data_IF_811068086577
#
_entry.id   IF_811068086577
#
_cell.length_a   1.000
_cell.length_b   1.000
_cell.length_c   1.000
_cell.angle_alpha   90.00
_cell.angle_beta   90.00
_cell.angle_gamma   90.00
#
_symmetry.space_group_name_H-M   'P 1'
#
loop_
_entity.id
_entity.type
_entity.pdbx_description
1 polymer ?
#
# COMPACT_ATOMS: atom_id res chain seq x y z
N UNK A 1 30.09 7.69 -47.58
CA UNK A 1 30.78 7.76 -46.23
C UNK A 1 29.12 8.67 -45.48
N UNK A 2 28.89 9.50 -45.55
CA UNK A 2 28.12 10.19 -44.73
C UNK A 2 26.53 9.22 -44.63
N UNK A 3 26.51 8.57 -45.08
CA UNK A 3 25.29 8.14 -44.77
C UNK A 3 24.83 6.97 -43.57
N UNK A 4 26.14 6.39 -43.57
CA UNK A 4 26.68 5.27 -42.56
C UNK A 4 26.79 5.86 -41.41
N UNK A 5 27.50 6.97 -40.88
CA UNK A 5 27.31 7.70 -40.21
C UNK A 5 26.26 8.35 -39.61
N UNK A 6 25.33 8.86 -39.79
CA UNK A 6 23.84 9.53 -40.01
C UNK A 6 23.57 8.09 -39.32
N UNK A 7 23.49 6.35 -39.69
CA UNK A 7 22.61 5.65 -39.38
C UNK A 7 23.52 5.09 -38.34
N UNK A 8 24.39 5.03 -38.05
CA UNK A 8 25.30 4.90 -36.92
C UNK A 8 24.67 5.62 -35.24
N UNK A 9 24.92 6.67 -35.43
CA UNK A 9 24.05 7.86 -34.26
C UNK A 9 22.59 7.77 -34.19
N UNK A 10 21.60 7.21 -35.42
CA UNK A 10 20.37 6.95 -34.71
C UNK A 10 20.77 5.60 -34.01
N UNK A 11 21.11 4.55 -34.42
CA UNK A 11 21.10 3.54 -33.40
C UNK A 11 21.30 3.83 -31.90
N UNK A 12 22.46 4.81 -31.86
CA UNK A 12 23.67 4.82 -30.55
C UNK A 12 22.48 5.91 -29.43
N UNK A 13 21.41 6.63 -30.46
CA UNK A 13 21.06 7.47 -30.03
C UNK A 13 19.18 6.79 -29.61
N UNK A 14 18.66 5.82 -30.10
CA UNK A 14 17.89 4.85 -30.19
C UNK A 14 18.26 3.52 -29.36
N UNK A 15 19.13 3.02 -29.36
CA UNK A 15 19.58 2.40 -28.19
C UNK A 15 19.11 3.03 -26.39
N UNK A 16 19.71 4.35 -26.03
CA UNK A 16 19.59 4.28 -24.58
C UNK A 16 18.26 4.81 -24.16
N UNK A 17 17.41 5.01 -25.14
CA UNK A 17 16.12 5.66 -24.50
C UNK A 17 15.32 4.58 -24.27
N UNK A 18 15.59 3.44 -25.29
CA UNK A 18 14.96 2.31 -25.14
C UNK A 18 15.57 1.40 -23.93
N UNK A 19 16.81 1.47 -23.80
CA UNK A 19 17.35 1.19 -22.42
C UNK A 19 16.86 1.90 -20.88
N UNK A 20 16.62 2.95 -21.09
CA UNK A 20 15.83 3.71 -20.28
C UNK A 20 14.16 3.35 -19.95
N UNK A 21 13.54 3.27 -20.92
CA UNK A 21 12.26 3.08 -20.87
C UNK A 21 12.27 1.31 -20.08
N UNK A 22 13.27 0.62 -20.73
CA UNK A 22 13.24 -0.85 -20.00
C UNK A 22 13.73 -0.49 -18.57
N UNK A 23 14.41 0.36 -18.11
CA UNK A 23 14.77 0.32 -16.62
C UNK A 23 13.35 0.81 -15.72
N UNK A 24 12.99 1.72 -16.22
CA UNK A 24 12.06 2.45 -15.55
C UNK A 24 10.94 1.82 -15.62
N UNK A 25 10.42 0.42 -16.58
CA UNK A 25 9.46 -0.29 -16.71
C UNK A 25 9.61 -1.44 -15.81
N UNK A 26 11.02 -2.16 -15.67
CA UNK A 26 11.33 -2.85 -14.06
C UNK A 26 11.49 -2.39 -12.90
N UNK A 27 11.53 -0.63 -12.64
CA UNK A 27 11.32 0.05 -11.43
C UNK A 27 10.14 -0.39 -10.87
N UNK A 28 9.12 -0.10 -11.99
CA UNK A 28 7.38 -0.16 -12.11
C UNK A 28 6.89 -0.87 -11.70
N UNK A 29 7.53 -2.07 -12.08
CA UNK A 29 7.08 -3.30 -12.06
C UNK A 29 7.19 -4.00 -10.57
N UNK A 30 8.71 -3.50 -9.95
CA UNK A 30 9.36 -4.14 -8.92
C UNK A 30 8.39 -3.15 -7.84
N UNK A 31 8.60 -2.05 -8.27
CA UNK A 31 7.58 -0.98 -6.85
C UNK A 31 6.19 -1.73 -7.29
N UNK A 32 5.56 -2.01 -7.82
CA UNK A 32 3.96 -2.51 -8.00
C UNK A 32 3.82 -3.98 -6.89
N UNK A 33 5.38 -4.92 -7.37
CA UNK A 33 5.06 -6.15 -6.80
C UNK A 33 5.29 -6.52 -5.15
N UNK A 34 6.39 -5.17 -4.63
CA UNK A 34 5.96 -5.00 -3.42
C UNK A 34 5.04 -4.54 -2.97
N UNK A 35 4.42 -3.52 -3.50
CA UNK A 35 3.60 -2.98 -2.95
C UNK A 35 2.06 -4.03 -2.69
N UNK A 36 1.95 -4.96 -3.40
CA UNK A 36 0.83 -5.69 -3.78
C UNK A 36 0.89 -7.21 -2.48
N UNK A 37 2.44 -7.09 -2.48
CA UNK A 37 2.90 -8.30 -1.07
C UNK A 37 2.89 -7.84 0.35
N UNK A 38 3.38 -6.15 0.26
CA UNK A 38 3.14 -5.80 1.45
C UNK A 38 1.65 -5.50 2.19
N UNK A 39 0.63 -5.40 0.85
CA UNK A 39 -0.28 -5.16 1.37
C UNK A 39 -1.57 -6.45 1.61
N UNK A 40 -0.59 -7.73 1.69
CA UNK A 40 -0.88 -9.07 2.03
C UNK A 40 -0.26 -9.35 3.57
N UNK A 41 0.90 -9.07 3.10
CA UNK A 41 1.29 -8.74 4.89
C UNK A 41 0.43 -7.91 5.67
N UNK A 42 0.32 -7.22 5.55
CA UNK A 42 -0.46 -6.23 6.58
C UNK A 42 -1.55 -6.52 7.12
N UNK A 43 -2.62 -7.12 5.80
CA UNK A 43 -4.26 -7.77 6.39
C UNK A 43 -4.14 -8.85 6.90
N UNK A 44 -3.10 -10.17 6.70
CA UNK A 44 -2.76 -10.98 7.23
C UNK A 44 -2.27 -10.61 8.96
N UNK A 45 -1.62 -9.68 9.06
CA UNK A 45 -1.44 -9.54 10.53
C UNK A 45 -2.18 -9.12 11.27
N UNK A 46 -3.75 -7.94 10.59
CA UNK A 46 -4.87 -7.95 11.47
C UNK A 46 -5.43 -8.80 11.11
N UNK A 47 -5.42 -10.02 10.37
CA UNK A 47 -6.40 -10.96 10.21
C UNK A 47 -6.02 -12.18 11.61
N UNK A 48 -4.50 -12.13 11.62
CA UNK A 48 -4.23 -12.93 12.88
C UNK A 48 -4.24 -11.91 14.30
N UNK A 49 -4.33 -10.91 14.29
CA UNK A 49 -4.45 -10.12 15.59
C UNK A 49 -5.94 -9.93 15.79
N UNK A 50 -6.96 -10.53 14.76
CA UNK A 50 -8.33 -10.60 14.97
C UNK A 50 -8.70 -11.87 15.75
N UNK A 51 -7.97 -12.45 15.19
CA UNK A 51 -8.12 -14.42 15.53
C UNK A 51 -7.36 -14.58 17.07
N UNK A 52 -6.63 -14.35 17.24
CA UNK A 52 -5.52 -14.44 18.69
C UNK A 52 -6.42 -13.49 19.90
N UNK A 53 -6.38 -12.13 19.40
CA UNK A 53 -6.90 -11.06 20.31
C UNK A 53 -7.87 -11.77 21.39
N UNK A 54 -7.84 -11.42 22.55
CA UNK A 54 -9.12 -11.78 23.79
C UNK A 54 -10.51 -10.86 23.20
N UNK A 55 -11.00 -11.34 23.12
CA UNK A 55 -12.80 -11.06 23.55
C UNK A 55 -12.28 -9.87 23.93
N UNK A 56 -12.02 -9.61 25.59
CA UNK A 56 -11.99 -8.69 26.19
C UNK A 56 -11.66 -7.48 25.35
N UNK A 57 -10.62 -7.67 24.89
CA UNK A 57 -10.09 -6.40 24.06
C UNK A 57 -10.83 -6.26 22.58
N UNK A 58 -11.30 -6.69 22.03
CA UNK A 58 -11.84 -6.19 20.85
C UNK A 58 -13.44 -6.00 20.96
N UNK A 59 -13.97 -6.32 22.29
CA UNK A 59 -15.10 -5.73 23.15
C UNK A 59 -15.15 -4.65 23.36
N UNK A 60 -13.58 -4.16 23.45
CA UNK A 60 -13.61 -2.65 24.12
C UNK A 60 -13.31 -1.19 23.22
N UNK A 61 -13.62 -1.96 22.01
CA UNK A 61 -13.52 -0.91 20.79
C UNK A 61 -14.98 -0.03 20.79
N UNK A 62 -14.89 1.36 20.86
CA UNK A 62 -15.70 2.31 21.01
C UNK A 62 -16.62 2.78 19.86
N UNK A 63 -15.66 2.14 18.95
CA UNK A 63 -16.15 2.69 17.69
C UNK A 63 -16.93 1.58 16.77
N UNK A 64 -17.56 2.02 15.34
CA UNK A 64 -18.04 0.78 14.73
C UNK A 64 -17.87 1.19 13.32
N UNK A 65 -17.05 0.41 12.48
CA UNK A 65 -17.01 -1.26 12.53
C UNK A 65 -15.34 -0.84 13.97
N UNK A 66 -15.43 -1.68 14.39
CA UNK A 66 -14.34 -2.18 15.19
C UNK A 66 -13.23 -0.96 14.59
N UNK A 67 -11.58 -1.08 15.21
CA UNK A 67 -10.79 -0.42 14.71
C UNK A 67 -10.21 -0.84 13.83
N UNK A 68 -10.07 -2.32 14.24
CA UNK A 68 -9.36 -3.59 13.16
C UNK A 68 -9.72 -3.56 11.88
N UNK A 69 -11.31 -3.66 12.12
CA UNK A 69 -12.09 -3.89 10.65
C UNK A 69 -11.82 -2.51 9.62
N UNK A 70 -11.79 -1.45 10.25
CA UNK A 70 -11.89 -0.22 9.93
C UNK A 70 -10.22 -0.44 8.78
N UNK A 71 -9.59 -0.53 9.97
CA UNK A 71 -7.94 -0.61 9.50
C UNK A 71 -7.77 -1.52 8.27
N UNK A 72 -8.52 -2.74 8.24
CA UNK A 72 -8.86 -3.50 6.75
C UNK A 72 -9.62 -2.62 5.94
N UNK A 73 -10.49 -2.04 6.18
CA UNK A 73 -11.71 -1.21 4.93
C UNK A 73 -10.66 0.01 4.37
N UNK A 74 -9.78 0.63 5.16
CA UNK A 74 -9.04 1.66 5.05
C UNK A 74 -7.85 1.31 4.47
N UNK A 75 -6.89 0.37 4.10
CA UNK A 75 -5.70 -0.68 3.54
C UNK A 75 -6.39 -0.55 2.09
N UNK A 76 -8.09 -1.07 2.10
CA UNK A 76 -8.40 -1.67 0.71
C UNK A 76 -8.76 -0.26 -0.29
N UNK A 77 -9.44 0.50 0.54
CA UNK A 77 -9.63 2.03 -0.01
C UNK A 77 -8.75 2.76 -0.49
N UNK A 78 -7.62 3.03 0.68
CA UNK A 78 -6.33 4.21 0.47
C UNK A 78 -5.57 3.51 0.16
N UNK A 79 -4.58 2.63 0.33
CA UNK A 79 -3.57 1.37 0.39
C UNK A 79 -2.98 1.48 1.04
N UNK A 80 -1.88 0.67 1.56
CA UNK A 80 -1.10 0.14 2.70
C UNK A 80 -1.18 1.58 3.73
N UNK A 81 0.07 2.59 2.93
CA UNK A 81 0.75 3.81 3.82
C UNK A 81 -0.70 4.59 4.04
N UNK A 82 -1.53 4.75 3.13
CA UNK A 82 -2.92 5.50 4.27
C UNK A 82 -3.50 5.11 4.73
N UNK A 83 -3.89 3.86 4.46
CA UNK A 83 -4.92 2.75 5.45
C UNK A 83 -4.36 2.27 6.68
N UNK A 84 -3.50 1.94 6.66
CA UNK A 84 -2.36 1.96 7.78
C UNK A 84 -2.50 3.50 9.24
N UNK A 85 -2.16 4.20 8.35
CA UNK A 85 -2.43 6.05 9.52
C UNK A 85 -3.66 6.25 9.78
N UNK A 86 -4.72 6.18 8.76
CA UNK A 86 -6.19 5.89 9.41
C UNK A 86 -6.16 5.37 10.31
N UNK A 87 -6.14 3.83 10.27
CA UNK A 87 -6.43 2.85 11.41
C UNK A 87 -5.75 3.56 12.73
N UNK A 88 -4.27 3.45 12.42
CA UNK A 88 -3.46 4.09 13.60
C UNK A 88 -3.78 5.06 14.48
N UNK A 89 -4.30 6.38 13.52
CA UNK A 89 -4.89 7.53 14.12
C UNK A 89 -6.57 6.88 14.67
N UNK A 90 -6.94 6.04 14.26
CA UNK A 90 -8.52 5.88 14.94
C UNK A 90 -8.32 4.81 16.16
N UNK A 91 -7.32 4.01 15.86
CA UNK A 91 -7.10 3.30 16.88
C UNK A 91 -6.86 4.30 18.63
N UNK A 92 -5.50 5.48 18.22
CA UNK A 92 -5.39 6.39 19.62
C UNK A 92 -6.26 6.95 19.80
N UNK A 93 -7.48 6.98 19.09
CA UNK A 93 -8.72 8.34 19.68
C UNK A 93 -9.50 7.35 20.17
N UNK A 94 -9.43 5.69 20.53
CA UNK A 94 -10.40 4.77 20.53
C UNK A 94 -10.33 4.87 22.65
N UNK A 95 -10.96 5.76 22.77
CA UNK A 95 -10.57 5.72 24.66
C UNK A 95 -11.91 7.06 24.66
N UNK A 96 -12.51 6.83 25.64
CA UNK A 96 -13.47 8.29 25.82
C UNK A 96 -12.88 9.15 26.12
N UNK A 97 -13.82 10.05 25.90
CA UNK A 97 -14.82 10.38 25.70
C UNK A 97 -15.51 9.64 24.18
N UNK A 98 -14.24 9.54 23.31
CA UNK A 98 -14.75 9.15 22.18
C UNK A 98 -15.45 8.03 21.30
N UNK A 99 -16.31 7.65 20.82
CA UNK A 99 -16.65 6.59 20.27
C UNK A 99 -17.87 7.00 19.14
N UNK A 100 -18.29 6.04 18.74
CA UNK A 100 -19.76 5.85 17.35
C UNK A 100 -19.39 5.34 16.09
N UNK A 101 -20.13 5.91 15.15
CA UNK A 101 -20.21 4.42 14.14
C UNK A 101 -18.98 5.90 12.87
N UNK A 102 -17.42 5.46 12.41
CA UNK A 102 -16.63 6.11 11.52
C UNK A 102 -16.12 5.19 10.72
N UNK A 103 -16.60 5.05 9.26
CA UNK A 103 -16.18 4.59 8.09
C UNK A 103 -15.20 5.26 7.31
N UNK A 104 -14.32 4.49 7.03
CA UNK A 104 -13.11 4.78 6.23
C UNK A 104 -13.24 5.08 4.66
#
# INVERSE_FOLDING_TARGET
MVVWIIFSKRLTFYVPFKRYQIILALVVIYISLVSIFAKSIVIWIVKVYQRYAPAKVRLSCRFEPTCSQYMLVAIDKYGIVKGVVKGIRRLLRCHPPNGGEDYP
#
